data_IF_755768434055
#
_entry.id   IF_755768434055
#
_cell.length_a   1.000
_cell.length_b   1.000
_cell.length_c   1.000
_cell.angle_alpha   90.00
_cell.angle_beta   90.00
_cell.angle_gamma   90.00
#
_symmetry.space_group_name_H-M   'P 1'
#
loop_
_entity.id
_entity.type
_entity.pdbx_description
1 polymer ?
#
# COMPACT_ATOMS: atom_id res chain seq x y z
N UNK A 1 36.72 5.49 -28.46
CA UNK A 1 35.57 6.46 -28.04
C UNK A 1 34.34 5.96 -28.63
N UNK A 2 33.44 5.03 -29.14
CA UNK A 2 32.16 5.03 -29.47
C UNK A 2 31.69 4.55 -28.27
N UNK A 3 32.46 2.89 -27.52
CA UNK A 3 31.98 2.10 -26.67
C UNK A 3 31.33 2.99 -25.51
N UNK A 4 31.87 4.15 -25.45
CA UNK A 4 32.01 4.67 -23.79
C UNK A 4 30.49 5.21 -24.24
N UNK A 5 30.05 6.07 -25.67
CA UNK A 5 28.79 6.30 -25.85
C UNK A 5 27.66 5.48 -25.77
N UNK A 6 27.68 4.30 -26.24
CA UNK A 6 26.78 2.99 -26.76
C UNK A 6 26.67 2.76 -24.64
N UNK A 7 27.87 2.65 -24.23
CA UNK A 7 27.71 2.26 -22.31
C UNK A 7 26.67 3.24 -21.65
N UNK A 8 26.93 4.28 -22.28
CA UNK A 8 26.01 5.40 -21.48
C UNK A 8 24.66 5.77 -22.18
N UNK A 9 24.17 5.40 -23.18
CA UNK A 9 23.07 4.93 -23.37
C UNK A 9 22.29 4.28 -22.76
N UNK A 10 23.17 2.61 -22.70
CA UNK A 10 22.40 2.08 -22.57
C UNK A 10 22.06 1.94 -21.04
N UNK A 11 22.88 2.38 -20.31
CA UNK A 11 22.92 2.82 -19.09
C UNK A 11 21.93 4.22 -18.25
N UNK A 12 21.64 5.05 -19.48
CA UNK A 12 20.78 5.98 -19.52
C UNK A 12 19.13 5.51 -19.40
N UNK A 13 19.14 4.53 -20.58
CA UNK A 13 17.81 3.64 -20.86
C UNK A 13 17.58 2.87 -20.15
N UNK A 14 18.33 2.52 -19.33
CA UNK A 14 18.27 1.42 -18.08
C UNK A 14 17.56 1.82 -16.89
N UNK A 15 18.55 3.47 -17.01
CA UNK A 15 17.94 3.92 -15.47
C UNK A 15 16.85 4.57 -15.69
N UNK A 16 16.19 4.84 -17.11
CA UNK A 16 14.59 5.34 -17.85
C UNK A 16 13.79 4.66 -17.37
N UNK A 17 14.15 3.44 -17.73
CA UNK A 17 13.35 2.06 -17.84
C UNK A 17 13.20 1.15 -16.98
N UNK A 18 13.22 1.25 -15.65
CA UNK A 18 13.23 0.75 -14.28
C UNK A 18 11.46 0.49 -14.50
N UNK A 19 11.34 -0.79 -13.89
CA UNK A 19 9.98 -1.07 -13.72
C UNK A 19 9.39 -0.83 -12.30
N UNK A 20 8.53 0.11 -11.91
CA UNK A 20 8.00 0.74 -10.68
C UNK A 20 8.04 -0.81 -10.06
N UNK A 21 8.34 -1.19 -8.32
CA UNK A 21 8.40 -2.06 -7.77
C UNK A 21 6.79 -2.34 -7.89
N UNK A 22 6.64 -3.66 -7.60
CA UNK A 22 5.04 -4.28 -8.12
C UNK A 22 4.59 -4.33 -6.10
N UNK A 23 3.46 -3.15 -6.29
CA UNK A 23 3.39 -3.16 -4.58
C UNK A 23 2.48 -3.90 -4.38
N UNK A 24 2.85 -4.64 -2.99
CA UNK A 24 2.16 -5.58 -2.60
C UNK A 24 0.51 -5.28 -2.01
N UNK A 25 -0.16 -5.76 -2.96
CA UNK A 25 -1.72 -5.73 -2.48
C UNK A 25 -2.03 -6.71 -1.31
N UNK A 26 -2.94 -5.95 -0.34
CA UNK A 26 -3.71 -6.94 0.63
C UNK A 26 -4.67 -7.39 0.31
N UNK A 27 -4.36 -9.14 0.05
CA UNK A 27 -5.54 -10.39 -0.37
C UNK A 27 -5.79 -10.53 0.87
N UNK A 28 -5.26 -11.02 1.56
CA UNK A 28 -5.25 -11.82 3.38
C UNK A 28 -6.48 -11.07 3.57
N UNK A 29 -7.10 -11.40 4.64
CA UNK A 29 -8.07 -11.34 5.75
C UNK A 29 -7.54 -11.29 6.94
N UNK A 30 -6.52 -12.21 7.82
CA UNK A 30 -5.36 -12.17 8.75
C UNK A 30 -4.54 -10.78 8.68
N UNK A 31 -4.07 -10.92 7.43
CA UNK A 31 -2.80 -9.51 7.00
C UNK A 31 -4.22 -7.84 7.47
N UNK A 32 -5.13 -8.33 6.79
CA UNK A 32 -6.23 -7.06 6.13
C UNK A 32 -6.68 -6.30 8.06
N UNK A 33 -6.75 -7.67 8.77
CA UNK A 33 -7.11 -7.67 10.15
C UNK A 33 -5.90 -6.82 10.81
N UNK A 34 -4.64 -7.59 11.34
CA UNK A 34 -3.58 -7.03 11.81
C UNK A 34 -3.21 -5.05 11.13
N UNK A 35 -3.30 -4.77 9.92
CA UNK A 35 -3.38 -3.15 9.77
C UNK A 35 -4.21 -2.38 10.24
N UNK A 36 -5.61 -3.25 10.37
CA UNK A 36 -6.57 -2.36 10.94
C UNK A 36 -6.34 -2.62 12.48
N UNK A 37 -5.63 -3.51 12.87
CA UNK A 37 -5.68 -3.49 14.69
C UNK A 37 -6.39 -3.99 15.29
N UNK A 38 -7.72 -4.85 14.41
CA UNK A 38 -8.70 -5.56 14.93
C UNK A 38 -8.85 -7.12 14.94
N UNK A 39 -9.76 -7.74 15.56
CA UNK A 39 -9.97 -8.73 16.12
C UNK A 39 -10.38 -9.52 14.90
N UNK A 40 -10.14 -11.28 15.17
CA UNK A 40 -11.03 -11.99 13.93
C UNK A 40 -12.61 -11.67 13.89
N UNK A 41 -13.06 -11.64 14.90
CA UNK A 41 -14.29 -11.96 15.01
C UNK A 41 -15.32 -9.91 15.46
N UNK A 42 -14.09 -8.99 14.24
CA UNK A 42 -14.95 -7.63 14.20
C UNK A 42 -15.30 -7.75 13.30
N UNK A 43 -16.60 -6.88 13.96
CA UNK A 43 -17.67 -6.96 12.57
C UNK A 43 -17.69 -5.25 11.88
N UNK A 44 -18.20 -5.63 10.75
CA UNK A 44 -17.90 -4.37 10.04
C UNK A 44 -18.21 -2.74 10.60
N UNK A 45 -18.93 -2.30 11.38
CA UNK A 45 -18.44 -1.59 11.63
C UNK A 45 -16.93 -0.91 13.37
N UNK A 46 -17.02 -2.10 13.49
CA UNK A 46 -15.73 -2.03 14.00
C UNK A 46 -14.55 -1.67 13.17
N UNK A 47 -14.49 -2.57 11.84
CA UNK A 47 -13.47 -2.37 10.87
C UNK A 47 -13.80 -0.60 10.09
N UNK A 48 -14.73 0.12 9.95
CA UNK A 48 -15.00 0.87 9.81
C UNK A 48 -14.29 2.20 10.68
N UNK A 49 -14.48 2.13 11.87
CA UNK A 49 -14.52 2.56 13.20
C UNK A 49 -13.39 2.79 13.09
N UNK A 50 -11.98 1.50 13.12
CA UNK A 50 -10.25 1.48 13.04
C UNK A 50 -10.02 2.10 11.58
N UNK A 51 -10.47 2.01 10.82
CA UNK A 51 -10.45 2.66 9.25
C UNK A 51 -9.92 4.05 10.15
N UNK A 52 -11.29 4.87 10.18
CA UNK A 52 -11.13 6.26 10.68
C UNK A 52 -10.25 7.01 11.22
N UNK A 53 -10.06 5.84 12.34
CA UNK A 53 -9.09 6.15 13.53
C UNK A 53 -7.59 6.13 12.92
N UNK A 54 -7.09 5.17 12.04
CA UNK A 54 -6.05 4.80 11.44
C UNK A 54 -5.47 5.85 10.33
N UNK A 55 -6.49 6.26 9.28
CA UNK A 55 -6.19 7.25 8.39
C UNK A 55 -5.95 8.96 8.95
N UNK A 56 -6.58 8.83 9.92
CA UNK A 56 -6.58 10.06 11.16
C UNK A 56 -5.15 10.22 11.03
N UNK A 57 -4.16 9.31 11.22
CA UNK A 57 -3.19 8.99 11.62
C UNK A 57 -2.15 9.26 10.45
N UNK A 58 -2.10 8.10 9.88
CA UNK A 58 -1.24 7.78 8.79
C UNK A 58 -1.38 8.45 7.13
N UNK A 59 -2.16 9.86 7.08
CA UNK A 59 -2.35 10.32 6.40
C UNK A 59 -1.32 11.41 5.72
N UNK A 60 -0.57 11.42 5.00
CA UNK A 60 0.32 11.91 4.37
C UNK A 60 0.60 13.62 5.06
N UNK A 61 -0.53 14.46 4.73
CA UNK A 61 -0.83 15.78 5.29
C UNK A 61 -0.40 15.86 6.89
N UNK A 62 -0.27 14.76 7.93
CA UNK A 62 -0.29 14.80 9.49
C UNK A 62 1.15 14.03 9.16
N UNK A 63 2.11 14.16 8.46
CA UNK A 63 3.39 12.95 8.28
C UNK A 63 3.58 11.68 8.30
N UNK A 64 2.38 11.59 7.38
CA UNK A 64 2.33 10.00 7.54
C UNK A 64 2.92 9.80 5.70
N UNK A 65 2.44 8.19 5.82
CA UNK A 65 2.86 7.56 4.36
C UNK A 65 1.88 7.25 3.16
N UNK A 66 1.79 7.60 1.88
CA UNK A 66 0.98 7.38 1.00
C UNK A 66 0.95 5.86 1.18
N UNK A 67 1.98 5.03 0.88
CA UNK A 67 1.74 3.90 1.39
C UNK A 67 1.48 2.95 2.05
N UNK A 68 1.21 3.67 3.53
CA UNK A 68 0.29 3.44 4.77
C UNK A 68 -0.81 3.48 4.69
N UNK A 69 -1.46 4.33 4.39
CA UNK A 69 -2.85 5.38 3.87
C UNK A 69 -3.54 4.07 2.78
N UNK A 70 -2.81 3.97 1.28
CA UNK A 70 -2.65 3.07 0.85
C UNK A 70 -3.38 1.36 1.26
N UNK A 71 -2.58 0.84 2.40
CA UNK A 71 -2.58 -0.67 2.99
C UNK A 71 -4.16 -0.39 3.72
N UNK A 72 -3.44 0.62 4.98
CA UNK A 72 -5.31 1.06 5.47
C UNK A 72 -6.61 0.92 4.54
N UNK A 73 -6.14 1.59 3.47
CA UNK A 73 -7.76 1.55 2.76
C UNK A 73 -7.72 0.10 1.64
N UNK A 74 -6.85 -0.82 1.37
CA UNK A 74 -6.72 -2.21 0.80
C UNK A 74 -7.70 -3.29 1.92
N UNK A 75 -6.84 -2.96 3.36
CA UNK A 75 -7.43 -3.52 4.30
C UNK A 75 -8.82 -3.40 4.57
N UNK A 76 -9.31 -2.34 4.41
CA UNK A 76 -10.99 -1.82 5.20
C UNK A 76 -11.76 -2.74 3.72
N UNK A 77 -10.56 -2.32 2.79
CA UNK A 77 -12.05 -2.68 1.03
C UNK A 77 -11.93 -4.37 0.92
N UNK A 78 -11.21 -4.87 1.45
CA UNK A 78 -11.22 -6.40 1.50
C UNK A 78 -12.12 -6.92 2.92
N UNK A 79 -12.04 -6.37 4.16
CA UNK A 79 -12.44 -6.71 4.70
C UNK A 79 -14.23 -6.35 4.42
N UNK A 80 -14.45 -5.19 4.38
CA UNK A 80 -15.95 -5.05 3.71
C UNK A 80 -16.75 -5.46 2.53
N UNK A 81 -15.90 -6.00 1.47
CA UNK A 81 -16.02 -7.03 0.34
C UNK A 81 -16.56 -8.19 0.99
N UNK A 82 -16.25 -8.82 2.21
CA UNK A 82 -15.84 -10.17 2.91
C UNK A 82 -17.39 -10.13 3.74
N UNK A 83 -17.72 -9.32 4.18
CA UNK A 83 -18.71 -9.02 5.69
C UNK A 83 -20.11 -8.48 4.87
N UNK A 84 -19.84 -8.27 3.47
CA UNK A 84 -21.16 -8.29 2.04
C UNK A 84 -21.76 -9.42 2.14
#
# INVERSE_FOLDING_TARGET
MTWIATALLIWLAWRYLRPKPKQRVVTDEAEARAILGIDALADADAVRSAHRRLIASVHPDRGGSTDLTRRVNAARDLLLKRTR
#
